data_IF_862134782046
#
_entry.id   IF_862134782046
#
_cell.length_a   1.000
_cell.length_b   1.000
_cell.length_c   1.000
_cell.angle_alpha   90.00
_cell.angle_beta   90.00
_cell.angle_gamma   90.00
#
_symmetry.space_group_name_H-M   'P 1'
#
loop_
_entity.id
_entity.type
_entity.pdbx_description
1 polymer ?
#
# COMPACT_ATOMS: atom_id res chain seq x y z
N UNK A 1 -11.44 8.17 -42.97
CA UNK A 1 -11.57 9.38 -43.14
C UNK A 1 -11.52 9.94 -41.71
N UNK A 2 -10.59 10.28 -40.84
CA UNK A 2 -10.52 11.26 -39.70
C UNK A 2 -11.94 12.17 -39.36
N UNK A 3 -12.77 11.59 -37.95
CA UNK A 3 -13.72 12.41 -38.24
C UNK A 3 -13.17 14.24 -37.41
N UNK A 4 -13.49 14.87 -38.43
CA UNK A 4 -13.57 16.07 -37.85
C UNK A 4 -14.09 16.93 -36.57
N UNK A 5 -13.56 17.32 -35.52
CA UNK A 5 -13.72 17.67 -34.40
C UNK A 5 -14.50 19.03 -34.46
N UNK A 6 -15.72 19.13 -34.84
CA UNK A 6 -16.55 20.55 -34.98
C UNK A 6 -17.13 21.02 -34.14
N UNK A 7 -17.48 20.09 -33.00
CA UNK A 7 -18.57 20.73 -31.53
C UNK A 7 -17.38 21.56 -30.35
N UNK A 8 -18.06 22.33 -29.77
CA UNK A 8 -17.28 23.16 -28.85
C UNK A 8 -18.12 22.98 -27.42
N UNK A 9 -17.42 23.32 -26.50
CA UNK A 9 -18.02 23.64 -25.05
C UNK A 9 -17.72 24.56 -24.60
N UNK A 10 -18.28 25.59 -24.01
CA UNK A 10 -18.30 26.80 -23.42
C UNK A 10 -18.31 26.78 -21.84
N UNK A 11 -16.97 26.79 -21.06
CA UNK A 11 -16.99 26.80 -19.98
C UNK A 11 -17.00 27.91 -18.89
N UNK A 12 -17.59 28.44 -17.72
CA UNK A 12 -17.41 29.66 -17.20
C UNK A 12 -16.10 29.26 -16.38
N UNK A 13 -15.38 30.87 -16.34
CA UNK A 13 -14.20 30.58 -15.16
C UNK A 13 -13.86 31.81 -14.95
N UNK A 14 -13.25 31.83 -13.79
CA UNK A 14 -12.80 32.87 -13.49
C UNK A 14 -11.38 33.54 -13.35
N UNK A 15 -11.06 34.79 -13.73
CA UNK A 15 -9.75 35.05 -14.13
C UNK A 15 -8.57 34.05 -13.25
N UNK A 16 -8.35 33.94 -12.34
CA UNK A 16 -7.84 32.89 -11.26
C UNK A 16 -7.53 31.90 -11.91
N UNK A 17 -8.71 30.73 -12.43
CA UNK A 17 -8.57 29.61 -12.68
C UNK A 17 -7.85 29.59 -14.30
N UNK A 18 -8.53 30.65 -15.13
CA UNK A 18 -7.61 30.85 -16.36
C UNK A 18 -6.06 31.08 -16.51
N UNK A 19 -5.84 31.34 -15.69
CA UNK A 19 -4.15 31.28 -15.55
C UNK A 19 -3.83 30.21 -15.27
N UNK A 20 -4.28 29.54 -14.07
CA UNK A 20 -3.90 28.21 -13.55
C UNK A 20 -4.41 27.70 -14.41
N UNK A 21 -5.54 27.69 -15.38
CA UNK A 21 -5.62 27.01 -16.46
C UNK A 21 -4.79 26.45 -18.11
N UNK A 22 -4.27 28.06 -17.84
CA UNK A 22 -3.18 28.17 -18.92
C UNK A 22 -1.82 27.40 -18.68
N UNK A 23 -1.12 27.70 -17.15
CA UNK A 23 -0.23 27.37 -16.56
C UNK A 23 -0.09 25.96 -16.98
N UNK A 24 -1.13 25.01 -16.82
CA UNK A 24 -1.52 23.83 -16.41
C UNK A 24 -1.30 22.76 -18.03
N UNK A 25 -2.07 23.51 -18.58
CA UNK A 25 -2.10 23.54 -20.04
C UNK A 25 -1.06 23.81 -20.96
N UNK A 26 -0.06 24.15 -20.38
CA UNK A 26 1.25 24.40 -21.25
C UNK A 26 2.07 23.55 -21.57
N UNK A 27 2.26 22.35 -20.59
CA UNK A 27 2.58 20.87 -20.79
C UNK A 27 1.93 20.40 -21.94
N UNK A 28 0.99 20.61 -22.61
CA UNK A 28 0.14 19.98 -23.61
C UNK A 28 0.23 20.88 -24.66
N UNK A 29 0.16 19.82 -25.97
CA UNK A 29 0.32 20.49 -27.24
C UNK A 29 -0.79 21.87 -27.51
N UNK A 30 -2.34 21.71 -27.06
CA UNK A 30 -3.43 22.88 -27.03
C UNK A 30 -4.35 22.68 -25.44
N UNK A 31 -4.63 23.72 -25.17
CA UNK A 31 -5.62 23.88 -24.12
C UNK A 31 -7.04 22.88 -24.22
N UNK A 32 -7.47 22.23 -25.94
CA UNK A 32 -8.18 21.72 -26.28
C UNK A 32 -7.68 20.08 -25.81
N UNK A 33 -6.22 19.85 -25.96
CA UNK A 33 -5.54 18.41 -25.98
C UNK A 33 -6.08 18.27 -24.31
N UNK A 34 -5.40 18.93 -23.33
CA UNK A 34 -5.59 19.14 -22.30
C UNK A 34 -6.82 18.52 -21.59
N UNK A 35 -8.21 19.50 -21.92
CA UNK A 35 -9.62 19.18 -21.70
C UNK A 35 -10.07 17.68 -22.21
N UNK A 36 -9.21 17.10 -23.45
CA UNK A 36 -9.46 15.73 -23.40
C UNK A 36 -9.22 14.76 -22.68
N UNK A 37 -7.48 15.03 -22.20
CA UNK A 37 -6.91 14.03 -21.68
C UNK A 37 -7.57 14.30 -20.39
N UNK A 38 -7.49 14.93 -19.64
CA UNK A 38 -8.15 15.48 -18.47
C UNK A 38 -9.47 14.38 -18.05
N UNK A 39 -10.32 14.46 -19.59
CA UNK A 39 -12.12 13.97 -19.20
C UNK A 39 -11.23 12.64 -19.32
N UNK A 40 -10.93 11.45 -20.34
CA UNK A 40 -10.01 10.49 -20.33
C UNK A 40 -9.63 10.14 -18.77
N UNK A 41 -8.84 10.96 -18.03
CA UNK A 41 -8.45 10.58 -16.97
C UNK A 41 -9.18 10.41 -16.16
N UNK A 42 -10.31 11.87 -15.63
CA UNK A 42 -10.89 11.56 -14.84
C UNK A 42 -12.58 10.76 -15.27
N UNK A 43 -12.70 10.24 -16.43
CA UNK A 43 -13.56 9.53 -16.88
C UNK A 43 -13.58 7.69 -16.39
N UNK A 44 -12.02 8.02 -16.08
CA UNK A 44 -11.96 6.12 -15.75
C UNK A 44 -12.47 6.54 -13.70
N UNK A 45 -13.73 6.57 -13.90
CA UNK A 45 -14.23 5.86 -12.09
C UNK A 45 -13.63 4.87 -11.41
N UNK A 46 -12.66 3.55 -12.42
CA UNK A 46 -11.63 2.84 -11.96
C UNK A 46 -10.60 3.44 -11.03
N UNK A 47 -10.11 4.65 -11.67
CA UNK A 47 -8.88 5.68 -11.09
C UNK A 47 -8.93 6.01 -9.78
N UNK A 48 -9.98 6.00 -9.52
CA UNK A 48 -10.67 7.31 -7.91
C UNK A 48 -10.76 5.88 -6.96
N UNK A 49 -11.38 5.22 -7.40
CA UNK A 49 -12.09 4.01 -7.03
C UNK A 49 -10.68 3.07 -6.60
N UNK A 50 -9.48 2.92 -7.85
CA UNK A 50 -8.31 2.31 -7.30
C UNK A 50 -7.49 2.98 -5.95
N UNK A 51 -7.58 4.24 -6.11
CA UNK A 51 -6.64 5.10 -5.77
C UNK A 51 -7.23 4.83 -3.88
N UNK A 52 -8.64 4.90 -3.84
CA UNK A 52 -9.23 4.83 -2.68
C UNK A 52 -8.60 3.02 -2.03
N UNK A 53 -8.60 2.40 -2.99
CA UNK A 53 -8.68 0.46 -2.77
C UNK A 53 -7.12 0.98 -2.10
N UNK A 54 -6.31 1.40 -2.60
CA UNK A 54 -4.61 1.92 -2.52
C UNK A 54 -4.65 2.19 -0.84
N UNK A 55 -5.49 3.01 -0.31
CA UNK A 55 -5.39 4.18 0.60
C UNK A 55 -6.16 2.89 1.85
N UNK A 56 -7.02 1.90 1.22
CA UNK A 56 -7.44 1.32 2.27
C UNK A 56 -6.41 -0.06 2.53
N UNK A 57 -6.32 -0.70 1.33
CA UNK A 57 -4.65 -1.34 1.51
C UNK A 57 -3.18 -1.16 1.80
N UNK A 58 -3.06 0.10 2.11
CA UNK A 58 -1.85 1.01 2.96
C UNK A 58 -2.69 0.97 4.54
N UNK A 59 -3.64 1.33 4.84
CA UNK A 59 -4.55 1.15 6.07
C UNK A 59 -4.63 -0.18 6.97
N UNK A 60 -4.86 -0.97 6.04
CA UNK A 60 -5.08 -2.63 6.67
C UNK A 60 -3.47 -3.33 7.00
N UNK A 61 -2.28 -2.62 6.35
CA UNK A 61 -1.34 -2.91 5.78
C UNK A 61 -0.31 -2.70 6.97
N UNK A 62 -0.37 -1.79 7.49
CA UNK A 62 -0.53 -0.62 9.07
C UNK A 62 -0.61 -1.24 9.65
N UNK A 63 -2.14 -1.39 9.94
CA UNK A 63 -2.52 -2.27 10.92
C UNK A 63 -2.09 -3.66 11.26
N UNK A 64 -2.05 -4.30 10.75
CA UNK A 64 -1.51 -6.33 10.82
C UNK A 64 0.03 -6.07 10.97
N UNK A 65 0.88 -5.22 10.13
CA UNK A 65 2.23 -5.05 10.66
C UNK A 65 2.35 -4.43 12.10
N UNK A 66 1.43 -3.30 12.56
CA UNK A 66 1.50 -3.14 14.14
C UNK A 66 0.93 -4.52 15.04
N UNK A 67 0.38 -5.15 14.58
CA UNK A 67 -0.34 -5.95 15.62
C UNK A 67 0.80 -6.94 15.92
N UNK A 68 1.24 -7.53 14.52
CA UNK A 68 2.01 -8.69 14.56
C UNK A 68 3.66 -7.80 15.17
N UNK A 69 3.71 -7.07 14.93
CA UNK A 69 5.33 -6.52 15.77
C UNK A 69 4.97 -7.06 16.94
N UNK A 70 3.45 -6.02 18.27
CA UNK A 70 3.51 -6.06 18.43
C UNK A 70 3.14 -7.25 19.70
N UNK A 71 2.52 -8.59 19.13
CA UNK A 71 2.44 -10.14 19.23
C UNK A 71 4.33 -10.53 19.78
N UNK A 72 5.08 -10.25 18.50
CA UNK A 72 6.51 -10.38 18.26
C UNK A 72 7.73 -9.86 20.09
N UNK A 73 6.71 -8.42 20.26
CA UNK A 73 7.23 -7.99 21.28
C UNK A 73 7.12 -8.75 22.57
N UNK A 74 5.98 -9.14 22.83
CA UNK A 74 5.08 -9.72 23.49
C UNK A 74 5.49 -11.25 23.97
N UNK A 75 5.83 -12.11 22.78
CA UNK A 75 6.89 -13.14 22.74
C UNK A 75 7.96 -13.03 23.37
N UNK A 76 8.83 -12.21 23.14
CA UNK A 76 10.38 -12.30 23.27
C UNK A 76 10.30 -11.64 24.89
N UNK A 77 9.43 -10.92 25.43
CA UNK A 77 9.14 -11.17 27.11
C UNK A 77 8.98 -12.06 27.82
N UNK A 78 7.78 -12.84 26.75
CA UNK A 78 7.36 -14.25 27.74
C UNK A 78 8.87 -15.29 27.55
N UNK A 79 9.66 -15.31 26.79
CA UNK A 79 10.54 -16.14 26.80
C UNK A 79 11.65 -15.70 27.43
N UNK A 80 11.63 -14.14 27.61
CA UNK A 80 12.58 -13.46 28.58
C UNK A 80 12.50 -14.32 29.98
N UNK A 81 10.98 -13.52 30.29
CA UNK A 81 10.62 -14.34 31.70
C UNK A 81 10.81 -16.10 32.10
N UNK A 82 10.39 -17.30 31.23
CA UNK A 82 10.57 -18.25 31.05
C UNK A 82 12.20 -18.98 31.36
N UNK A 83 12.78 -18.04 30.39
CA UNK A 83 14.42 -18.15 31.00
C UNK A 83 15.09 -18.18 32.00
N UNK A 84 14.71 -16.75 32.93
CA UNK A 84 14.85 -16.10 34.33
C UNK A 84 14.36 -17.24 34.86
N UNK A 85 13.39 -17.91 35.10
CA UNK A 85 12.29 -18.74 35.81
C UNK A 85 13.34 -20.22 35.51
N UNK A 86 14.02 -20.33 34.83
CA UNK A 86 14.50 -21.89 34.66
C UNK A 86 15.97 -21.47 35.60
N UNK A 87 16.20 -20.36 34.86
CA UNK A 87 17.66 -19.87 35.85
C UNK A 87 17.29 -20.31 37.29
N UNK A 88 16.70 -19.69 37.58
CA UNK A 88 16.02 -19.40 39.02
C UNK A 88 15.81 -20.35 39.88
N UNK A 89 15.76 -21.91 38.99
CA UNK A 89 15.29 -23.16 39.57
C UNK A 89 13.69 -23.14 39.98
N UNK A 90 13.02 -22.46 39.41
CA UNK A 90 11.32 -22.32 39.69
C UNK A 90 10.94 -22.79 38.34
N UNK A 91 11.15 -22.80 36.87
CA UNK A 91 10.83 -23.91 35.84
C UNK A 91 12.06 -25.15 35.66
N UNK A 92 11.32 -25.75 35.66
CA UNK A 92 11.61 -27.56 35.02
C UNK A 92 12.85 -27.05 33.81
N UNK A 93 14.13 -27.25 33.97
CA UNK A 93 14.67 -27.08 32.94
C UNK A 93 14.34 -27.91 31.90
N UNK A 94 14.31 -29.45 31.62
CA UNK A 94 13.54 -30.67 30.84
C UNK A 94 12.59 -29.43 30.24
N UNK A 95 11.22 -29.26 30.84
CA UNK A 95 9.97 -28.47 30.21
C UNK A 95 10.68 -26.92 29.76
N UNK A 96 11.49 -26.28 29.66
CA UNK A 96 11.81 -25.55 29.17
C UNK A 96 12.56 -25.66 28.11
N UNK A 97 13.71 -27.00 27.94
CA UNK A 97 14.04 -27.06 26.73
C UNK A 97 13.18 -27.79 25.48
N UNK A 98 12.64 -28.78 26.32
CA UNK A 98 11.65 -29.83 25.30
C UNK A 98 10.34 -29.26 24.87
N UNK A 99 9.61 -28.28 25.61
CA UNK A 99 8.43 -27.74 25.61
C UNK A 99 8.71 -26.55 25.23
N UNK A 100 8.44 -25.51 25.69
CA UNK A 100 8.50 -24.66 25.69
C UNK A 100 9.54 -23.37 24.69
N UNK A 101 10.52 -24.03 24.67
CA UNK A 101 11.69 -23.67 23.73
C UNK A 101 11.24 -23.50 22.44
N UNK A 102 11.06 -24.93 21.83
CA UNK A 102 10.62 -25.30 20.48
C UNK A 102 8.95 -24.60 20.15
N UNK A 103 8.50 -24.60 21.18
CA UNK A 103 6.98 -23.88 20.58
C UNK A 103 7.14 -22.50 20.23
N UNK A 104 7.78 -21.50 20.79
CA UNK A 104 8.20 -20.70 21.10
C UNK A 104 9.17 -20.18 19.77
N UNK A 105 9.89 -20.35 19.26
CA UNK A 105 10.85 -20.73 18.16
C UNK A 105 9.39 -20.88 16.90
N UNK A 106 8.67 -22.10 17.08
CA UNK A 106 7.66 -22.36 15.40
C UNK A 106 6.81 -21.24 15.82
N UNK A 107 6.00 -20.51 16.76
CA UNK A 107 5.46 -19.27 16.79
C UNK A 107 6.19 -17.96 16.31
N UNK A 108 7.50 -17.76 16.30
CA UNK A 108 8.73 -16.72 15.99
C UNK A 108 8.70 -17.29 14.90
N UNK A 109 8.85 -18.03 14.46
CA UNK A 109 8.47 -18.43 12.92
C UNK A 109 7.57 -18.58 11.88
N UNK A 110 6.57 -18.67 12.22
CA UNK A 110 5.08 -18.39 12.16
C UNK A 110 4.71 -17.01 11.52
N UNK A 111 4.95 -16.29 12.82
CA UNK A 111 4.82 -14.75 12.52
C UNK A 111 5.55 -14.16 11.42
N UNK A 112 7.34 -14.31 11.51
CA UNK A 112 7.75 -14.10 10.39
C UNK A 112 7.76 -14.36 9.16
N UNK A 113 7.22 -15.71 9.12
CA UNK A 113 6.65 -15.81 7.66
C UNK A 113 4.88 -15.29 7.19
N UNK A 114 4.18 -14.91 8.10
CA UNK A 114 3.39 -14.15 7.64
C UNK A 114 3.18 -12.45 7.98
N UNK A 115 4.52 -12.32 8.46
CA UNK A 115 4.88 -10.63 8.11
C UNK A 115 5.73 -10.64 6.57
N UNK A 116 6.36 -11.61 6.11
CA UNK A 116 7.20 -11.85 5.06
C UNK A 116 6.08 -11.98 3.91
N UNK A 117 4.70 -12.60 3.98
CA UNK A 117 3.44 -12.92 3.41
C UNK A 117 3.09 -11.35 2.77
N UNK A 118 3.17 -10.97 3.59
CA UNK A 118 1.85 -9.44 4.02
C UNK A 118 2.96 -8.98 2.89
N UNK A 119 4.53 -8.17 3.15
CA UNK A 119 4.99 -7.40 2.77
C UNK A 119 4.83 -7.57 1.31
N UNK A 120 5.43 -9.42 0.85
CA UNK A 120 5.52 -9.73 -0.32
C UNK A 120 4.18 -8.99 -1.14
N UNK A 121 2.91 -9.41 -0.51
CA UNK A 121 1.38 -8.99 -1.47
C UNK A 121 1.36 -7.52 -1.89
N UNK A 122 2.13 -7.25 -0.50
CA UNK A 122 2.33 -5.28 -1.02
C UNK A 122 2.97 -4.87 -1.69
N UNK A 123 4.21 -5.58 -1.81
CA UNK A 123 4.88 -4.97 -3.25
C UNK A 123 4.42 -5.64 -4.29
N UNK A 124 3.96 -6.74 -4.40
CA UNK A 124 2.90 -6.95 -5.55
C UNK A 124 1.50 -6.32 -6.06
N UNK A 125 0.69 -6.05 -4.79
CA UNK A 125 -0.07 -4.69 -5.05
C UNK A 125 0.13 -3.45 -5.86
N UNK A 126 1.35 -2.76 -5.27
CA UNK A 126 1.82 -1.75 -5.64
C UNK A 126 2.41 -2.00 -7.59
N UNK A 127 2.94 -3.18 -7.74
CA UNK A 127 3.49 -3.17 -8.75
C UNK A 127 2.56 -3.03 -9.72
N UNK A 128 1.47 -3.92 -9.49
CA UNK A 128 -0.08 -4.27 -10.14
C UNK A 128 -0.71 -2.83 -10.59
N UNK A 129 -0.82 -2.25 -9.63
CA UNK A 129 -1.24 -0.62 -9.81
C UNK A 129 -0.14 0.39 -10.47
N UNK A 130 1.50 0.34 -10.96
CA UNK A 130 1.88 1.04 -11.75
C UNK A 130 1.13 0.85 -13.56
N UNK A 131 0.38 1.98 -14.16
CA UNK A 131 0.10 1.89 -15.28
C UNK A 131 1.58 1.50 -16.43
N UNK A 132 1.51 0.63 -16.87
CA UNK A 132 2.52 0.10 -17.92
C UNK A 132 2.41 1.51 -18.73
N UNK A 133 3.18 2.54 -18.59
CA UNK A 133 4.05 3.29 -19.75
C UNK A 133 3.87 2.56 -20.83
N UNK A 134 2.65 2.87 -21.33
CA UNK A 134 2.07 2.46 -22.90
C UNK A 134 3.74 3.43 -23.72
N UNK A 135 4.50 2.31 -23.52
CA UNK A 135 5.68 3.00 -25.05
C UNK A 135 4.67 2.92 -26.35
N UNK A 136 4.50 3.84 -26.62
CA UNK A 136 3.91 4.12 -27.90
C UNK A 136 4.25 5.13 -29.09
N UNK A 137 5.87 4.71 -29.12
CA UNK A 137 5.84 5.52 -30.93
C UNK A 137 5.27 7.39 -30.87
#
# INVERSE_FOLDING_TARGET
MKKQKTKYIKVRMTLEEVEHFKKKAKEYKTVSHYVRRALEEYSNMNIRQQIELMNDLGTFYQKYQNELSWAGSNLNQAMKRANELSVAGLLAPGYFREVLLPTIQETQHTLTLIKRELETLMLKSIRSAQPETSDEE
#
